data_IF_140287031462
#
_entry.id   IF_140287031462
#
_cell.length_a   1.000
_cell.length_b   1.000
_cell.length_c   1.000
_cell.angle_alpha   90.00
_cell.angle_beta   90.00
_cell.angle_gamma   90.00
#
_symmetry.space_group_name_H-M   'P 1'
#
loop_
_entity.id
_entity.type
_entity.pdbx_description
1 polymer ?
#
# COMPACT_ATOMS: atom_id res chain seq x y z
N UNK A 1 2.52 -13.08 -18.91
CA UNK A 1 2.19 -13.98 -17.85
C UNK A 1 2.33 -13.96 -16.50
N UNK A 2 3.36 -13.34 -16.04
CA UNK A 2 3.42 -13.28 -14.51
C UNK A 2 2.95 -11.65 -14.17
N UNK A 3 2.65 -10.90 -15.34
CA UNK A 3 1.81 -9.39 -14.88
C UNK A 3 0.32 -9.87 -15.18
N UNK A 4 -0.03 -11.14 -15.56
CA UNK A 4 -1.56 -11.76 -15.88
C UNK A 4 -1.91 -12.27 -14.09
N UNK A 5 -0.93 -12.44 -13.89
CA UNK A 5 -1.68 -13.36 -12.47
C UNK A 5 -1.01 -12.85 -11.07
N UNK A 6 -0.17 -11.27 -11.22
CA UNK A 6 -0.29 -9.77 -10.29
C UNK A 6 -1.22 -9.48 -10.13
N UNK A 7 -2.34 -9.19 -11.38
CA UNK A 7 -3.37 -8.90 -11.68
C UNK A 7 -4.77 -9.73 -10.97
N UNK A 8 -4.82 -11.01 -11.38
CA UNK A 8 -5.52 -11.48 -10.34
C UNK A 8 -5.56 -11.37 -8.83
N UNK A 9 -4.40 -11.85 -8.65
CA UNK A 9 -4.01 -11.75 -6.87
C UNK A 9 -4.73 -10.32 -6.90
N UNK A 10 -4.18 -9.18 -7.23
CA UNK A 10 -5.02 -7.88 -6.63
C UNK A 10 -6.43 -8.20 -6.79
N UNK A 11 -7.13 -8.47 -8.06
CA UNK A 11 -8.71 -8.79 -8.35
C UNK A 11 -9.09 -9.54 -6.48
N UNK A 12 -8.19 -10.90 -6.78
CA UNK A 12 -8.85 -11.42 -5.31
C UNK A 12 -8.25 -10.82 -3.96
N UNK A 13 -7.65 -9.97 -3.76
CA UNK A 13 -7.60 -9.03 -2.67
C UNK A 13 -8.41 -8.14 -2.61
N UNK A 14 -8.89 -7.21 -3.93
CA UNK A 14 -10.05 -6.30 -3.65
C UNK A 14 -11.75 -6.68 -3.21
N UNK A 15 -11.92 -8.22 -4.19
CA UNK A 15 -13.38 -8.48 -3.68
C UNK A 15 -13.91 -8.38 -2.13
N UNK A 16 -12.72 -8.95 -1.45
CA UNK A 16 -13.20 -9.45 0.19
C UNK A 16 -12.83 -8.07 0.77
N UNK A 17 -11.99 -7.08 -0.19
CA UNK A 17 -12.17 -5.32 0.92
C UNK A 17 -13.00 -5.05 0.72
N UNK A 18 -13.94 -4.67 -0.94
CA UNK A 18 -14.84 -3.83 -1.08
C UNK A 18 -15.96 -4.38 0.25
N UNK A 19 -15.62 -5.64 1.14
CA UNK A 19 -17.03 -6.18 1.63
C UNK A 19 -16.69 -5.45 2.55
N UNK A 20 -15.70 -5.65 3.24
CA UNK A 20 -15.30 -6.07 4.55
C UNK A 20 -14.49 -4.48 5.36
N UNK A 21 -14.53 -3.76 4.19
CA UNK A 21 -13.98 -2.00 4.66
C UNK A 21 -14.71 -1.16 5.45
N UNK A 22 -15.70 -1.14 5.21
CA UNK A 22 -17.44 -0.88 6.22
C UNK A 22 -17.27 -1.22 7.37
N UNK A 23 -16.79 -2.54 7.65
CA UNK A 23 -17.25 -2.57 9.13
C UNK A 23 -15.43 -2.29 10.26
N UNK A 24 -14.34 -3.13 9.21
CA UNK A 24 -12.98 -2.81 9.59
C UNK A 24 -12.48 -1.28 10.04
N UNK A 25 -12.73 -0.10 8.93
CA UNK A 25 -12.21 1.00 9.44
C UNK A 25 -11.09 1.45 8.62
N UNK A 26 -11.51 2.79 8.15
CA UNK A 26 -10.53 3.41 7.14
C UNK A 26 -9.27 3.36 7.63
N UNK A 27 -9.22 3.97 8.61
CA UNK A 27 -7.61 4.48 9.23
C UNK A 27 -6.99 2.93 9.88
N UNK A 28 -7.69 1.98 10.63
CA UNK A 28 -7.53 0.73 10.76
C UNK A 28 -6.83 -0.39 9.35
N UNK A 29 -7.82 -0.05 8.52
CA UNK A 29 -6.89 -0.72 7.16
C UNK A 29 -6.07 0.02 6.45
N UNK A 30 -5.45 1.17 6.47
CA UNK A 30 -4.48 1.79 6.43
C UNK A 30 -3.38 1.45 7.41
N UNK A 31 -3.60 0.79 8.54
CA UNK A 31 -2.86 0.57 9.49
C UNK A 31 -1.63 -0.36 9.39
N UNK A 32 -3.09 -1.31 9.71
CA UNK A 32 -2.93 -2.98 9.27
C UNK A 32 -1.85 -3.07 7.77
N UNK A 33 -2.31 -2.51 6.44
CA UNK A 33 -1.95 -2.66 5.29
C UNK A 33 -0.35 -2.19 5.54
N UNK A 34 -0.17 -1.23 5.97
CA UNK A 34 1.15 -0.53 5.96
C UNK A 34 1.98 -1.50 6.88
N UNK A 35 2.01 -2.48 8.00
CA UNK A 35 1.94 -3.32 8.40
C UNK A 35 2.19 -4.62 8.18
N UNK A 36 1.46 -5.01 7.62
CA UNK A 36 1.98 -5.98 6.16
C UNK A 36 2.41 -6.02 4.83
N UNK A 37 2.04 -5.10 4.29
CA UNK A 37 3.17 -4.75 3.64
C UNK A 37 5.00 -4.39 3.59
N UNK A 38 4.89 -3.92 5.32
CA UNK A 38 6.18 -3.90 5.51
C UNK A 38 6.74 -5.14 6.12
N UNK A 39 6.21 -5.77 6.61
CA UNK A 39 6.89 -7.22 6.97
C UNK A 39 7.27 -7.92 5.73
N UNK A 40 6.46 -8.27 4.90
CA UNK A 40 6.29 -8.24 3.67
C UNK A 40 7.91 -7.93 2.91
N UNK A 41 7.92 -6.59 2.96
CA UNK A 41 9.07 -6.13 2.49
C UNK A 41 10.68 -6.60 3.73
N UNK A 42 10.41 -6.33 4.57
CA UNK A 42 11.62 -6.66 5.89
C UNK A 42 11.97 -8.43 5.25
N UNK A 43 10.81 -9.01 4.55
CA UNK A 43 11.19 -10.51 4.61
C UNK A 43 11.95 -10.82 3.41
N UNK A 44 11.72 -10.14 2.51
CA UNK A 44 12.27 -9.55 0.84
C UNK A 44 13.78 -9.82 1.02
N UNK A 45 14.03 -8.10 2.44
CA UNK A 45 14.90 -7.77 2.12
C UNK A 45 16.00 -9.15 2.60
N UNK A 46 15.42 -9.87 3.76
CA UNK A 46 16.09 -10.45 4.40
C UNK A 46 16.67 -11.98 3.43
N UNK A 47 15.77 -12.79 2.62
CA UNK A 47 16.35 -13.16 1.36
C UNK A 47 16.71 -12.60 0.66
N UNK A 48 16.84 -12.02 0.21
CA UNK A 48 17.75 -11.41 -1.02
C UNK A 48 18.78 -10.96 -0.46
N UNK A 49 19.27 -10.45 0.45
CA UNK A 49 20.56 -10.46 1.67
C UNK A 49 21.41 -11.64 1.72
N UNK A 50 20.87 -12.74 2.24
CA UNK A 50 21.01 -14.22 2.31
C UNK A 50 21.35 -14.43 0.86
N UNK A 51 20.51 -15.12 0.14
CA UNK A 51 20.46 -15.67 -0.78
C UNK A 51 21.03 -15.10 -2.39
N UNK A 52 20.83 -13.79 -2.66
CA UNK A 52 20.66 -13.12 -3.45
C UNK A 52 22.25 -13.14 -4.30
N UNK A 53 22.99 -13.75 -3.88
CA UNK A 53 24.46 -13.95 -4.83
C UNK A 53 24.28 -15.35 -5.10
N UNK A 54 23.66 -15.99 -4.87
CA UNK A 54 23.39 -17.93 -5.06
C UNK A 54 22.24 -18.48 -5.18
N UNK A 55 21.16 -17.78 -5.89
CA UNK A 55 19.92 -17.84 -6.27
C UNK A 55 19.52 -19.63 -7.01
N UNK A 56 20.64 -20.12 -7.84
CA UNK A 56 20.53 -21.32 -8.08
C UNK A 56 20.64 -22.54 -7.32
N UNK A 57 21.86 -22.12 -6.45
CA UNK A 57 22.28 -22.96 -4.91
C UNK A 57 20.69 -23.02 -3.93
N UNK A 58 20.08 -22.39 -3.85
CA UNK A 58 18.91 -21.69 -3.30
C UNK A 58 17.76 -21.24 -3.72
N UNK A 59 17.60 -22.76 -4.23
CA UNK A 59 15.66 -22.19 -5.72
C UNK A 59 14.82 -21.82 -4.73
N UNK A 60 14.73 -23.23 -3.19
CA UNK A 60 13.40 -22.77 -2.15
C UNK A 60 13.25 -21.05 -1.59
N UNK A 61 14.74 -20.62 -1.60
CA UNK A 61 14.42 -19.41 -0.68
C UNK A 61 14.09 -18.22 -1.99
N UNK A 62 14.47 -18.36 -3.59
CA UNK A 62 13.94 -17.65 -4.56
C UNK A 62 12.19 -17.73 -4.84
N UNK A 63 12.07 -18.99 -4.44
CA UNK A 63 10.69 -18.87 -4.85
C UNK A 63 9.67 -18.52 -3.27
N UNK A 64 10.36 -18.42 -2.20
CA UNK A 64 9.77 -17.85 -1.29
C UNK A 64 10.07 -16.24 -0.94
N UNK A 65 10.76 -15.63 -1.70
CA UNK A 65 10.67 -14.36 -1.99
C UNK A 65 9.93 -14.11 -3.48
N UNK A 66 9.56 -14.81 -3.75
CA UNK A 66 8.38 -14.57 -4.95
C UNK A 66 7.27 -15.21 -4.64
N UNK A 67 6.69 -15.38 -3.29
CA UNK A 67 5.78 -15.66 -2.74
C UNK A 67 5.37 -14.91 -1.98
N UNK A 68 5.99 -13.64 -0.88
CA UNK A 68 6.00 -12.64 -0.63
C UNK A 68 5.87 -11.14 -1.47
N UNK A 69 6.28 -11.46 -2.64
CA UNK A 69 5.52 -10.50 -3.69
C UNK A 69 4.45 -10.77 -3.68
N UNK A 70 3.70 -12.17 -4.13
CA UNK A 70 2.31 -11.85 -4.15
C UNK A 70 1.53 -11.41 -2.75
N UNK A 71 1.95 -11.86 -1.77
CA UNK A 71 1.22 -11.48 -0.56
C UNK A 71 1.32 -10.21 -0.13
N UNK A 72 2.42 -9.33 -0.58
CA UNK A 72 2.36 -8.00 -0.22
C UNK A 72 1.60 -7.41 -1.47
N UNK A 73 1.44 -7.80 -2.96
CA UNK A 73 -0.23 -7.21 -4.23
C UNK A 73 -1.00 -7.56 -2.87
N UNK A 74 -1.27 -8.67 -2.36
CA UNK A 74 -2.80 -9.04 -2.19
C UNK A 74 -2.79 -8.38 -1.02
N UNK A 75 -2.55 -7.91 0.28
CA UNK A 75 -2.51 -7.05 0.99
C UNK A 75 -2.42 -5.49 0.66
N UNK A 76 -1.86 -4.86 -0.43
CA UNK A 76 -2.16 -3.76 -0.62
C UNK A 76 -3.59 -3.70 -1.60
N UNK A 77 -4.05 -4.70 -2.31
CA UNK A 77 -5.30 -4.79 -2.69
C UNK A 77 -6.02 -4.99 -1.66
N UNK A 78 -6.09 -5.56 -0.41
CA UNK A 78 -7.29 -5.78 0.54
C UNK A 78 -7.07 -4.64 1.10
N UNK A 79 -6.25 -3.40 1.22
CA UNK A 79 -6.00 -2.09 2.13
C UNK A 79 -5.71 -0.80 1.37
N UNK A 80 -4.40 -0.65 0.85
CA UNK A 80 -4.53 0.64 0.16
C UNK A 80 -4.89 0.94 -1.06
N UNK A 81 -5.26 -0.48 -2.07
CA UNK A 81 -5.53 -0.57 -3.11
C UNK A 81 -6.94 0.62 -3.05
N UNK A 82 -8.01 0.26 -2.59
CA UNK A 82 -8.92 0.75 -2.58
C UNK A 82 -8.95 2.16 -1.57
N UNK A 83 -8.46 2.18 -0.81
CA UNK A 83 -8.04 3.25 0.31
C UNK A 83 -7.50 4.48 -0.45
N UNK A 84 -6.89 4.28 -1.63
CA UNK A 84 -6.38 5.61 -2.06
C UNK A 84 -7.18 6.24 -3.05
N UNK A 85 -8.19 5.33 -3.21
CA UNK A 85 -9.48 6.10 -3.91
C UNK A 85 -10.58 6.38 -3.21
N UNK A 86 -10.93 5.78 -2.10
CA UNK A 86 -12.26 6.33 -1.03
C UNK A 86 -11.84 7.32 0.00
N UNK A 87 -10.66 7.20 0.30
CA UNK A 87 -10.13 8.02 1.92
C UNK A 87 -10.25 9.69 1.28
N UNK A 88 -9.49 9.69 -0.37
CA UNK A 88 -9.38 11.65 -0.11
C UNK A 88 -10.88 12.01 -0.82
N UNK A 89 -11.87 11.48 -0.94
CA UNK A 89 -13.43 11.83 -1.02
C UNK A 89 -13.90 12.00 0.26
N UNK A 90 -13.76 11.30 1.39
CA UNK A 90 -14.22 11.20 2.64
C UNK A 90 -13.92 12.13 3.15
N UNK A 91 -12.39 12.68 2.94
CA UNK A 91 -11.72 13.74 3.96
C UNK A 91 -11.52 14.87 3.50
N UNK A 92 -12.10 15.51 2.19
CA UNK A 92 -12.17 16.94 1.88
C UNK A 92 -13.51 17.00 1.66
N UNK A 93 -13.83 17.93 2.23
CA UNK A 93 -15.32 18.64 3.04
C UNK A 93 -15.49 19.29 0.93
N UNK A 94 -17.20 19.10 1.35
CA UNK A 94 -17.99 19.21 -0.25
C UNK A 94 -17.87 20.17 -0.74
N UNK A 95 -17.46 21.30 -0.42
CA UNK A 95 -16.50 22.51 -0.88
C UNK A 95 -15.62 22.05 -2.14
N UNK A 96 -14.61 21.80 -1.49
CA UNK A 96 -13.38 21.52 -1.78
C UNK A 96 -12.79 20.15 -2.25
N UNK A 97 -13.74 19.20 -2.50
CA UNK A 97 -13.98 17.80 -2.93
C UNK A 97 -13.06 17.52 -4.46
N UNK A 98 -13.75 18.43 -5.23
CA UNK A 98 -13.12 17.91 -6.68
C UNK A 98 -11.85 18.42 -6.57
N UNK A 99 -11.48 19.52 -6.21
CA UNK A 99 -10.14 20.02 -6.25
C UNK A 99 -9.11 19.49 -4.90
N UNK A 100 -9.82 19.01 -4.11
CA UNK A 100 -8.32 17.91 -3.01
C UNK A 100 -8.28 16.68 -3.81
N UNK A 101 -9.63 15.88 -4.35
CA UNK A 101 -8.99 14.63 -4.78
C UNK A 101 -8.33 14.68 -5.67
N UNK A 102 -8.84 15.78 -7.49
CA UNK A 102 -8.01 15.69 -8.68
C UNK A 102 -6.41 15.76 -7.73
N UNK A 103 -6.37 16.54 -6.70
CA UNK A 103 -4.62 16.75 -6.34
C UNK A 103 -4.30 15.73 -6.04
N UNK A 104 -4.66 15.14 -5.34
CA UNK A 104 -4.24 13.50 -4.71
C UNK A 104 -3.92 12.66 -5.70
N UNK A 105 -5.15 12.60 -6.40
CA UNK A 105 -4.81 11.60 -7.88
C UNK A 105 -3.67 11.81 -8.74
N UNK A 106 -3.28 13.23 -9.05
CA UNK A 106 -2.30 13.75 -9.92
C UNK A 106 -0.75 13.23 -8.91
N UNK A 107 -0.94 13.80 -7.73
CA UNK A 107 0.40 13.51 -6.54
C UNK A 107 0.88 11.88 -6.56
N UNK A 108 -0.53 10.77 -6.76
CA UNK A 108 -0.41 9.61 -6.58
C UNK A 108 0.46 9.04 -7.99
N UNK A 109 -0.34 9.73 -9.05
CA UNK A 109 0.74 9.34 -10.21
C UNK A 109 1.57 9.65 -10.48
N UNK A 110 1.99 11.07 -10.07
CA UNK A 110 3.72 11.39 -9.94
C UNK A 110 4.15 10.78 -9.09
N UNK A 111 3.87 9.92 -8.13
CA UNK A 111 4.67 8.80 -6.82
C UNK A 111 4.60 7.93 -7.76
N UNK A 112 3.49 7.11 -8.62
CA UNK A 112 3.73 6.15 -9.34
C UNK A 112 5.09 6.09 -10.46
N UNK A 113 5.03 7.25 -11.46
CA UNK A 113 5.88 7.90 -11.85
C UNK A 113 7.59 7.71 -11.66
N UNK A 114 7.89 8.20 -10.30
CA UNK A 114 8.77 8.28 -9.93
C UNK A 114 9.25 6.93 -9.20
N UNK A 115 8.96 5.97 -8.56
CA UNK A 115 8.62 4.82 -8.20
C UNK A 115 8.98 3.86 -9.63
N UNK A 116 8.24 4.06 -10.67
CA UNK A 116 9.01 3.10 -11.68
C UNK A 116 9.74 3.48 -12.39
N UNK A 117 10.87 4.62 -12.17
CA UNK A 117 11.89 4.98 -12.55
C UNK A 117 12.90 4.72 -11.63
N UNK A 118 12.55 4.99 -10.91
CA UNK A 118 13.91 5.17 -9.37
C UNK A 118 13.95 3.50 -8.99
N UNK A 119 12.80 2.55 -9.32
CA UNK A 119 12.94 1.35 -8.31
C UNK A 119 13.97 0.78 -9.14
N UNK A 120 14.00 0.12 -10.74
CA UNK A 120 15.09 -0.27 -11.51
C UNK A 120 16.56 -0.45 -10.80
N UNK A 121 17.34 0.94 -11.06
CA UNK A 121 18.19 1.12 -10.75
C UNK A 121 18.59 1.05 -9.32
N UNK A 122 17.40 1.06 -8.22
CA UNK A 122 17.71 0.70 -6.90
C UNK A 122 18.18 -0.73 -6.50
N UNK A 123 17.15 -1.49 -7.41
CA UNK A 123 17.68 -3.23 -6.91
C UNK A 123 19.16 -2.99 -7.89
N UNK A 124 19.57 -2.65 -8.90
CA UNK A 124 20.78 -2.39 -9.57
C UNK A 124 22.37 -2.42 -8.60
N UNK A 125 21.42 -1.04 -7.58
CA UNK A 125 22.64 -0.41 -6.90
C UNK A 125 22.86 -0.89 -5.63
N UNK A 126 21.52 -1.16 -4.95
CA UNK A 126 21.73 -1.09 -3.62
C UNK A 126 21.12 -2.69 -3.08
N UNK A 127 20.37 -3.49 -4.25
CA UNK A 127 19.87 -4.80 -4.00
C UNK A 127 18.94 -4.62 -3.15
N UNK A 128 19.11 -5.26 -2.03
CA UNK A 128 18.38 -5.93 -0.63
C UNK A 128 17.95 -4.64 0.06
N UNK A 129 18.86 -3.61 0.18
CA UNK A 129 18.42 -2.15 0.42
C UNK A 129 17.35 -1.84 -0.21
N UNK A 130 16.78 -1.59 -1.29
CA UNK A 130 15.83 -1.57 -1.93
C UNK A 130 14.67 -1.88 -1.19
N UNK A 131 14.39 -3.06 -0.82
CA UNK A 131 13.53 -3.58 0.49
C UNK A 131 13.28 -2.79 1.63
N UNK A 132 14.28 -2.45 1.75
CA UNK A 132 14.68 -2.34 3.49
C UNK A 132 13.92 -0.79 3.64
N UNK A 133 14.14 0.15 2.72
CA UNK A 133 13.85 1.13 1.78
C UNK A 133 12.28 1.58 2.09
N UNK A 134 11.54 0.38 1.15
CA UNK A 134 10.16 0.38 1.25
C UNK A 134 9.42 0.01 2.22
N UNK A 135 10.42 -0.86 2.96
CA UNK A 135 9.66 -1.50 4.78
C UNK A 135 9.94 -0.41 5.57
N UNK A 136 10.58 0.75 5.62
CA UNK A 136 10.96 2.20 6.29
C UNK A 136 9.78 3.12 5.75
N UNK A 137 9.26 3.09 4.95
CA UNK A 137 8.77 4.03 3.99
C UNK A 137 7.05 3.20 4.50
N UNK A 138 6.75 2.25 4.97
CA UNK A 138 5.67 1.49 4.98
C UNK A 138 5.71 1.60 6.58
N UNK A 139 6.66 1.81 7.59
CA UNK A 139 6.37 1.98 8.98
C UNK A 139 6.02 3.25 9.22
N UNK A 140 6.76 4.39 8.22
CA UNK A 140 6.45 5.74 8.66
C UNK A 140 4.88 6.08 7.87
N UNK A 141 4.32 5.16 6.96
CA UNK A 141 3.08 5.17 6.51
C UNK A 141 1.96 4.71 7.97
N UNK A 142 2.55 3.87 8.55
CA UNK A 142 1.43 3.17 9.81
C UNK A 142 1.19 4.08 10.54
N UNK A 143 2.67 4.88 10.94
CA UNK A 143 2.55 6.02 11.76
C UNK A 143 1.77 7.25 11.54
N UNK A 144 2.17 7.47 10.32
CA UNK A 144 1.35 8.51 9.61
C UNK A 144 -0.20 8.42 9.72
N UNK A 145 -0.85 7.03 9.43
CA UNK A 145 -2.17 6.57 9.36
C UNK A 145 -2.62 6.50 10.73
N UNK A 146 -1.82 6.01 11.95
CA UNK A 146 -2.27 5.95 13.52
C UNK A 146 -2.65 8.00 13.72
N UNK A 147 -1.81 8.69 13.40
CA UNK A 147 -1.73 9.95 13.93
C UNK A 147 -2.71 10.86 13.46
N UNK A 148 -2.65 10.38 11.30
CA UNK A 148 -3.14 11.73 10.94
C UNK A 148 -4.10 11.26 10.22
N UNK A 149 -4.62 10.13 10.15
CA UNK A 149 -5.73 9.52 8.97
C UNK A 149 -6.82 9.69 10.37
N UNK A 150 -8.39 10.01 9.85
CA UNK A 150 -9.03 10.34 10.32
C UNK A 150 -10.18 8.81 10.42
N UNK A 151 -10.74 8.24 11.15
CA UNK A 151 -11.45 7.47 11.09
C UNK A 151 -12.98 7.94 10.43
N UNK A 152 -13.28 7.60 9.16
CA UNK A 152 -14.24 7.90 8.59
C UNK A 152 -15.30 6.69 8.06
N UNK A 153 -15.02 5.48 8.31
CA UNK A 153 -16.07 4.39 8.49
C UNK A 153 -17.44 4.51 9.66
N UNK A 154 -18.53 4.00 8.48
CA UNK A 154 -19.86 4.38 8.98
C UNK A 154 -20.90 5.61 8.96
N UNK A 155 -19.99 6.61 8.41
CA UNK A 155 -20.47 8.08 8.35
C UNK A 155 -21.23 8.06 7.18
N UNK A 156 -21.89 8.80 6.84
CA UNK A 156 -22.16 9.99 5.60
C UNK A 156 -21.16 11.34 5.23
N UNK A 157 -21.31 11.21 4.04
CA UNK A 157 -20.37 12.68 3.60
C UNK A 157 -20.83 13.78 4.22
N UNK A 158 -22.46 14.05 4.90
CA UNK A 158 -22.99 14.86 5.47
C UNK A 158 -22.10 15.14 6.94
N UNK A 159 -22.49 14.48 7.63
CA UNK A 159 -22.02 13.66 8.89
C UNK A 159 -20.29 13.80 9.17
N UNK A 160 -19.46 13.62 8.07
CA UNK A 160 -18.19 14.13 7.98
C UNK A 160 -18.08 15.60 8.06
N UNK A 161 -18.23 16.03 6.83
CA UNK A 161 -18.64 17.55 6.79
C UNK A 161 -18.95 18.67 7.97
N UNK A 162 -19.99 17.78 8.79
CA UNK A 162 -20.24 18.87 9.89
C UNK A 162 -19.52 18.84 11.38
N UNK A 163 -18.25 17.77 11.68
CA UNK A 163 -17.37 17.10 12.10
C UNK A 163 -16.35 18.58 11.95
N UNK A 164 -16.53 18.28 13.61
CA UNK A 164 -15.14 19.48 14.12
C UNK A 164 -13.98 19.17 13.34
N UNK A 165 -13.64 17.86 13.23
CA UNK A 165 -12.16 17.38 12.60
C UNK A 165 -12.07 18.07 10.89
N UNK A 166 -12.98 18.12 10.58
CA UNK A 166 -12.88 18.12 9.05
C UNK A 166 -13.28 20.11 8.64
N UNK A 167 -13.48 21.06 9.86
CA UNK A 167 -13.25 22.39 9.19
C UNK A 167 -12.23 23.05 9.88
#
# INVERSE_FOLDING_TARGET
MAGFIQDKGQLIGVVPAMIFMDNIGRRNLAIWGAVGMGIAHVIMAALYGSFGNSWPDHVSAGWACVTFVYIYVIVFGLTYGPLIWTLPSEVFTNVYRAKGVGFAVAVSWLCNFIIGVVVPPMIESITYGTFIFFAAFCALGAVFSFYLVPETANKTLEELDSDAIFK
#
